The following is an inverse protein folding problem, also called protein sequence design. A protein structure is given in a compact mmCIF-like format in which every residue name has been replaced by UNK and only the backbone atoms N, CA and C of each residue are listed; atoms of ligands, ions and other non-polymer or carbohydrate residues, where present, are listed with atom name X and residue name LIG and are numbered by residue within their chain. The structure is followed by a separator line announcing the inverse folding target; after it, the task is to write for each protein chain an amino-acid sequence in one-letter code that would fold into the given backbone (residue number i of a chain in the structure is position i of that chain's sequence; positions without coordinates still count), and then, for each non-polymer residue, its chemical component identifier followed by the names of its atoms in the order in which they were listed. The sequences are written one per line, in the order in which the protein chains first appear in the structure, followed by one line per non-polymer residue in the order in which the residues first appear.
data_IF_266464515310
#
_entry.id   IF_266464515310
#
_cell.length_a   1.000
_cell.length_b   1.000
_cell.length_c   1.000
_cell.angle_alpha   90.00
_cell.angle_beta   90.00
_cell.angle_gamma   90.00
#
_symmetry.space_group_name_H-M   'P 1'
#
loop_
_entity.id
_entity.type
_entity.pdbx_description
1 polymer ?
#
# COMPACT_ATOMS: atom_id res chain seq x y z
N UNK A 1 15.41 -10.02 6.44
CA UNK A 1 14.45 -10.01 7.50
C UNK A 1 13.41 -10.81 7.39
N UNK A 2 12.47 -10.53 6.56
CA UNK A 2 11.72 -11.00 6.54
C UNK A 2 11.39 -12.53 6.38
N UNK A 3 11.90 -13.02 5.49
CA UNK A 3 11.98 -14.29 4.94
C UNK A 3 12.79 -15.48 6.42
N UNK A 4 13.07 -14.65 7.12
CA UNK A 4 13.42 -15.44 8.09
C UNK A 4 13.05 -15.76 9.06
N UNK A 5 12.22 -14.34 9.18
CA UNK A 5 10.79 -13.75 10.68
C UNK A 5 11.40 -13.48 11.62
N UNK A 6 10.57 -13.71 12.60
CA UNK A 6 11.47 -12.79 14.21
C UNK A 6 12.31 -14.42 14.53
N UNK A 7 12.94 -15.38 13.88
CA UNK A 7 13.96 -15.97 14.49
C UNK A 7 15.25 -15.23 13.86
N UNK A 8 15.17 -14.38 13.17
CA UNK A 8 16.14 -12.89 12.23
C UNK A 8 16.96 -12.49 13.94
N UNK A 9 16.04 -11.97 14.44
CA UNK A 9 16.46 -11.43 15.42
C UNK A 9 17.00 -11.83 16.86
N UNK A 10 17.12 -13.32 16.80
CA UNK A 10 17.72 -13.77 18.30
C UNK A 10 18.70 -13.12 18.10
N UNK A 11 19.39 -13.19 19.72
CA UNK A 11 20.15 -12.53 20.35
C UNK A 11 20.80 -10.95 19.84
N UNK A 12 19.87 -10.50 19.33
CA UNK A 12 20.24 -9.41 18.54
C UNK A 12 19.54 -8.23 19.50
N UNK A 13 20.66 -7.16 19.62
CA UNK A 13 20.13 -5.49 19.95
C UNK A 13 19.50 -4.85 19.23
N UNK A 14 18.63 -4.45 19.19
CA UNK A 14 17.33 -4.01 18.28
C UNK A 14 16.92 -2.38 18.86
N UNK A 15 17.27 -1.64 18.47
CA UNK A 15 16.86 -0.27 18.68
C UNK A 15 15.39 0.48 17.66
N UNK A 16 14.59 0.67 18.54
CA UNK A 16 13.22 1.05 17.89
C UNK A 16 13.76 2.50 17.97
N UNK A 17 13.38 3.23 15.97
CA UNK A 17 13.23 5.24 16.30
C UNK A 17 11.81 5.24 16.35
N UNK A 18 11.39 5.82 15.89
CA UNK A 18 10.39 6.64 15.78
C UNK A 18 9.14 5.84 14.86
N UNK A 19 8.16 5.28 15.19
CA UNK A 19 6.93 4.06 14.06
C UNK A 19 6.23 5.18 13.56
N UNK A 20 4.94 4.28 13.29
CA UNK A 20 3.56 4.72 12.87
C UNK A 20 2.51 5.11 14.31
N UNK A 21 1.58 5.96 13.83
CA UNK A 21 0.99 6.80 14.86
C UNK A 21 0.43 5.32 15.01
N UNK A 22 0.21 5.19 16.56
CA UNK A 22 -0.26 4.01 17.51
C UNK A 22 0.49 3.23 18.14
N UNK A 23 -0.20 2.18 18.90
CA UNK A 23 1.02 1.08 19.66
C UNK A 23 1.93 0.31 18.94
N UNK A 24 2.01 0.25 17.49
CA UNK A 24 2.37 -1.30 17.05
C UNK A 24 3.88 -1.30 17.30
N UNK A 25 4.76 -0.34 17.38
CA UNK A 25 6.08 -0.67 18.02
C UNK A 25 6.26 -1.07 19.47
N UNK A 26 5.28 -0.95 20.23
CA UNK A 26 5.30 -1.27 21.68
C UNK A 26 5.26 -2.83 21.45
N UNK A 27 4.02 -3.17 20.67
CA UNK A 27 3.52 -4.46 20.25
C UNK A 27 4.82 -5.38 19.75
N UNK A 28 5.07 -4.90 18.80
CA UNK A 28 6.76 -5.45 18.34
C UNK A 28 7.98 -5.38 18.75
N UNK A 29 7.79 -4.66 19.55
CA UNK A 29 8.83 -5.02 21.03
C UNK A 29 8.44 -5.75 21.50
N UNK A 30 7.42 -6.38 21.91
CA UNK A 30 7.36 -7.47 22.68
C UNK A 30 7.02 -8.95 21.88
N UNK A 31 7.01 -8.93 20.67
CA UNK A 31 7.16 -9.54 20.09
C UNK A 31 8.62 -10.11 19.57
N UNK A 32 9.26 -9.17 19.34
CA UNK A 32 10.95 -9.29 19.29
C UNK A 32 11.42 -9.87 20.34
N UNK A 33 10.79 -9.42 21.67
CA UNK A 33 11.53 -9.56 22.99
C UNK A 33 10.96 -11.23 23.31
N UNK A 34 9.98 -11.71 23.23
CA UNK A 34 9.75 -13.07 22.67
C UNK A 34 10.22 -13.82 22.13
N UNK A 35 10.98 -13.76 21.02
CA UNK A 35 12.07 -14.19 19.91
C UNK A 35 13.22 -14.21 20.32
N UNK A 36 13.79 -13.70 21.45
CA UNK A 36 14.90 -13.20 22.52
C UNK A 36 16.16 -12.30 22.03
N UNK A 37 15.29 -11.17 21.32
CA UNK A 37 15.67 -9.92 21.05
C UNK A 37 16.29 -9.38 22.48
N UNK A 38 16.81 -8.35 22.55
CA UNK A 38 17.12 -7.37 23.48
C UNK A 38 17.11 -5.94 22.87
N UNK A 39 15.14 -5.38 23.21
CA UNK A 39 14.82 -3.96 22.53
C UNK A 39 14.76 -2.74 23.10
N UNK A 40 15.23 -2.02 22.54
CA UNK A 40 15.67 -0.26 22.79
C UNK A 40 14.66 0.50 22.12
N UNK A 41 14.22 1.94 22.79
CA UNK A 41 13.63 2.51 22.25
C UNK A 41 14.00 4.05 22.55
N UNK A 42 14.05 4.37 21.96
CA UNK A 42 14.21 6.31 21.57
C UNK A 42 12.77 6.77 21.26
N UNK A 43 12.14 7.68 21.79
CA UNK A 43 11.28 8.43 21.92
C UNK A 43 11.78 9.94 21.42
N UNK A 44 11.17 10.48 20.57
CA UNK A 44 11.42 11.85 19.72
C UNK A 44 10.69 12.96 20.15
N UNK A 45 9.26 12.50 20.82
CA UNK A 45 8.32 13.78 21.14
C UNK A 45 7.33 12.86 22.08
N UNK A 46 6.26 13.73 22.52
CA UNK A 46 5.07 13.05 23.53
C UNK A 46 4.17 12.16 22.45
N UNK A 47 3.74 11.89 21.67
CA UNK A 47 3.32 11.39 20.39
C UNK A 47 3.69 9.78 20.64
N UNK A 48 5.46 9.73 20.59
CA UNK A 48 6.48 8.34 20.42
C UNK A 48 5.83 8.44 21.79
N UNK A 49 5.79 8.98 23.16
CA UNK A 49 6.04 8.64 24.44
C UNK A 49 4.99 8.12 24.87
N UNK A 50 3.69 8.45 24.55
CA UNK A 50 2.22 8.14 24.81
C UNK A 50 2.16 6.22 24.44
N UNK A 51 2.91 5.81 22.99
CA UNK A 51 2.69 4.94 22.81
C UNK A 51 3.89 3.75 23.05
N UNK A 52 4.61 4.64 23.73
CA UNK A 52 6.11 3.63 24.63
C UNK A 52 6.48 4.16 25.79
N UNK A 53 5.57 4.26 26.51
CA UNK A 53 5.88 5.21 28.27
C UNK A 53 6.86 4.46 28.65
N UNK A 54 7.30 3.44 29.06
CA UNK A 54 8.18 2.50 29.77
C UNK A 54 9.00 1.89 28.99
N UNK A 55 10.45 2.24 29.76
CA UNK A 55 11.48 1.62 29.07
C UNK A 55 12.16 2.22 27.68
N UNK A 56 11.91 3.67 27.11
CA UNK A 56 12.18 4.00 26.36
C UNK A 56 13.39 5.15 26.77
N UNK A 57 14.33 5.48 25.92
CA UNK A 57 15.31 6.97 26.32
C UNK A 57 14.44 7.75 25.61
N UNK A 58 14.24 9.06 26.41
CA UNK A 58 13.68 10.42 25.67
C UNK A 58 14.64 11.12 25.18
N UNK A 59 14.72 11.26 23.50
CA UNK A 59 15.78 12.73 23.33
C UNK A 59 14.95 13.94 23.48
N UNK A 60 15.56 14.86 23.77
CA UNK A 60 15.20 16.13 24.33
C UNK A 60 15.86 17.16 23.79
N UNK A 61 17.34 16.94 23.42
CA UNK A 61 18.06 17.99 22.73
C UNK A 61 17.65 18.80 21.32
N UNK A 62 18.63 19.16 20.83
CA UNK A 62 18.42 20.07 19.65
C UNK A 62 18.89 19.17 18.11
N UNK A 63 17.89 19.48 17.71
CA UNK A 63 18.38 18.35 16.21
C UNK A 63 19.89 18.56 16.00
N UNK A 64 20.80 18.81 16.14
CA UNK A 64 22.52 18.93 15.84
C UNK A 64 23.02 18.09 16.65
N UNK A 65 22.15 17.84 17.89
CA UNK A 65 23.11 17.16 19.24
C UNK A 65 22.64 15.25 18.97
N UNK A 66 21.41 15.40 18.32
CA UNK A 66 20.72 14.03 17.50
C UNK A 66 21.74 13.08 16.89
N UNK A 67 22.59 13.19 16.26
CA UNK A 67 23.74 12.43 16.12
C UNK A 67 24.89 11.99 17.17
N UNK A 68 24.94 12.56 17.98
CA UNK A 68 25.72 12.42 19.03
C UNK A 68 25.46 11.84 19.99
N UNK A 69 23.75 12.27 20.47
CA UNK A 69 23.09 11.37 21.27
C UNK A 69 23.04 9.63 20.52
N UNK A 70 22.41 9.74 19.27
CA UNK A 70 22.20 8.22 18.88
C UNK A 70 23.66 7.72 18.75
N UNK A 71 24.81 8.16 18.38
CA UNK A 71 26.12 7.28 18.27
C UNK A 71 26.44 6.86 19.63
N UNK A 72 26.28 7.69 21.13
CA UNK A 72 26.31 6.64 22.61
C UNK A 72 25.28 6.10 22.84
N UNK A 73 24.00 6.32 22.34
CA UNK A 73 23.02 5.22 22.48
C UNK A 73 23.36 3.53 22.16
N UNK A 74 23.95 3.76 20.38
CA UNK A 74 24.59 2.61 19.75
C UNK A 74 25.74 1.90 20.81
N UNK A 75 26.92 2.61 21.12
CA UNK A 75 27.76 2.34 21.74
C UNK A 75 27.20 1.61 23.30
N UNK A 76 26.63 2.43 24.25
CA UNK A 76 25.94 2.07 25.23
C UNK A 76 25.39 0.83 25.28
N UNK A 77 24.51 0.67 24.53
CA UNK A 77 23.72 -0.50 24.26
C UNK A 77 24.09 -1.58 23.45
N UNK A 78 25.52 -1.70 22.60
CA UNK A 78 26.15 -2.30 21.56
C UNK A 78 25.11 -3.11 20.50
N UNK A 79 23.68 -1.62 20.20
CA UNK A 79 22.92 -1.76 18.78
C UNK A 79 23.35 -2.42 17.86
N UNK A 80 22.91 -3.51 17.33
CA UNK A 80 23.47 -4.20 15.86
C UNK A 80 22.13 -4.07 14.80
N UNK A 81 21.21 -3.32 15.16
CA UNK A 81 19.60 -3.73 14.54
C UNK A 81 19.12 -2.56 14.98
N UNK A 82 18.62 -1.44 13.70
CA UNK A 82 17.72 -0.76 13.71
C UNK A 82 16.57 -0.17 13.15
N UNK A 83 15.78 -0.29 13.46
CA UNK A 83 14.05 -0.44 12.74
C UNK A 83 13.59 0.76 13.42
N UNK A 84 12.76 1.20 12.10
CA UNK A 84 12.16 2.79 11.99
C UNK A 84 11.47 2.76 11.12
N UNK A 85 9.77 3.51 11.11
CA UNK A 85 9.25 3.80 10.04
C UNK A 85 9.41 5.60 8.96
N UNK A 86 9.50 4.82 7.91
CA UNK A 86 9.86 5.72 6.74
C UNK A 86 10.90 6.14 7.07
N UNK A 87 11.88 6.09 5.99
CA UNK A 87 13.65 6.74 5.79
C UNK A 87 13.65 7.92 5.47
N UNK A 88 12.57 8.53 4.92
CA UNK A 88 12.86 10.03 4.68
C UNK A 88 12.46 11.02 5.75
N UNK A 89 12.10 10.92 6.93
CA UNK A 89 12.38 11.79 7.79
C UNK A 89 13.65 12.22 8.30
N UNK A 90 13.56 13.74 8.70
CA UNK A 90 15.08 14.23 8.96
C UNK A 90 15.88 13.22 10.42
N UNK A 91 15.12 13.09 11.45
CA UNK A 91 16.18 11.97 11.99
C UNK A 91 16.71 10.80 11.81
N UNK A 92 15.35 10.07 10.79
CA UNK A 92 15.87 8.73 10.72
C UNK A 92 17.18 8.73 9.11
N UNK A 93 17.02 10.06 8.26
CA UNK A 93 18.04 9.88 7.30
C UNK A 93 19.36 10.07 8.21
N UNK A 94 19.66 10.79 9.27
CA UNK A 94 20.75 10.72 9.83
C UNK A 94 21.09 9.30 10.39
N UNK A 95 19.74 8.92 11.30
CA UNK A 95 19.88 7.60 12.12
C UNK A 95 20.76 6.34 10.66
N UNK A 96 20.25 6.17 9.28
CA UNK A 96 20.13 5.41 8.10
C UNK A 96 22.03 5.34 8.35
N UNK A 97 22.30 6.96 7.73
CA UNK A 97 23.43 6.84 7.64
C UNK A 97 24.38 6.75 8.36
N UNK A 98 24.11 6.82 9.54
CA UNK A 98 24.97 6.52 11.03
C UNK A 98 25.30 4.63 11.26
N UNK A 99 24.45 4.55 10.49
CA UNK A 99 23.38 2.45 10.93
C UNK A 99 24.60 1.91 9.28
N UNK A 100 24.41 2.67 8.55
CA UNK A 100 25.56 2.94 7.18
C UNK A 100 26.96 2.63 7.27
N UNK A 101 27.56 3.66 8.20
CA UNK A 101 28.93 3.87 8.62
C UNK A 101 29.28 2.50 9.60
N UNK A 102 28.37 2.69 10.45
CA UNK A 102 28.45 1.21 11.63
C UNK A 102 28.31 -0.07 11.10
N UNK A 103 28.07 0.08 10.01
CA UNK A 103 27.60 -1.80 9.22
C UNK A 103 26.77 -1.95 9.73
N UNK A 104 25.82 -1.38 10.71
CA UNK A 104 24.58 -2.32 11.28
C UNK A 104 23.42 -2.39 10.53
N UNK A 105 22.48 -3.40 10.96
CA UNK A 105 21.54 -4.05 10.38
C UNK A 105 20.10 -2.78 10.30
N UNK A 106 19.73 -2.17 9.21
CA UNK A 106 18.63 -1.25 9.12
C UNK A 106 17.16 -1.88 8.73
N UNK A 107 16.36 -2.33 9.28
CA UNK A 107 15.06 -2.28 8.72
C UNK A 107 14.27 -1.09 8.83
N UNK A 108 13.72 -0.92 7.83
CA UNK A 108 12.21 0.08 7.24
C UNK A 108 11.30 -0.03 7.04
N UNK A 109 10.28 -0.05 7.98
CA UNK A 109 8.89 -0.33 8.04
C UNK A 109 8.52 0.77 6.88
N UNK A 110 6.86 0.96 6.22
CA UNK A 110 6.36 1.70 5.66
C UNK A 110 4.81 0.79 5.31
N UNK A 111 4.15 2.22 4.87
CA UNK A 111 2.60 1.39 4.51
C UNK A 111 3.04 0.38 3.38
N UNK A 112 2.09 -0.81 3.35
CA UNK A 112 2.12 -1.93 2.46
C UNK A 112 1.93 -1.29 1.05
N UNK A 113 2.87 -1.80 0.09
CA UNK A 113 2.70 -1.97 -1.12
C UNK A 113 1.48 -2.73 -1.95
N UNK A 114 1.08 -3.71 -1.11
CA UNK A 114 -0.11 -4.38 -1.26
C UNK A 114 -0.85 -3.88 -0.42
N UNK A 115 -2.06 -2.86 -0.53
CA UNK A 115 -3.03 -2.70 0.04
C UNK A 115 -4.08 -3.74 0.46
N UNK A 116 -5.26 -3.83 1.09
CA UNK A 116 -5.12 -3.53 2.22
C UNK A 116 -4.41 -3.77 3.19
N UNK A 117 -4.29 -5.10 3.15
CA UNK A 117 -3.52 -6.34 3.94
C UNK A 117 -2.48 -6.69 4.63
N UNK A 118 -1.50 -5.82 3.98
CA UNK A 118 0.01 -5.91 4.01
C UNK A 118 0.55 -4.39 4.69
N UNK A 119 1.89 -4.87 5.77
CA UNK A 119 2.48 -3.43 5.64
C UNK A 119 4.18 -3.62 5.16
N UNK A 120 4.94 -2.73 4.77
CA UNK A 120 6.46 -3.45 4.28
C UNK A 120 7.10 -3.08 5.49
N UNK A 121 8.17 -3.95 5.13
CA UNK A 121 9.51 -4.15 5.87
C UNK A 121 10.58 -4.32 5.27
N UNK A 122 11.30 -3.32 4.48
CA UNK A 122 12.74 -3.32 3.47
C UNK A 122 14.01 -3.72 4.81
N UNK A 123 14.98 -3.95 4.15
CA UNK A 123 16.16 -3.50 4.36
C UNK A 123 16.54 -2.42 3.82
N UNK A 124 17.63 -1.56 4.36
CA UNK A 124 18.09 -0.58 3.97
C UNK A 124 17.41 0.89 3.07
N UNK A 125 16.31 0.16 3.18
CA UNK A 125 15.18 1.70 2.36
C UNK A 125 14.06 1.10 1.86
N UNK A 126 12.86 1.74 1.42
CA UNK A 126 11.83 1.59 1.32
C UNK A 126 11.60 2.71 0.19
N UNK A 127 10.49 2.49 -0.75
CA UNK A 127 10.17 3.30 -2.01
C UNK A 127 11.44 3.50 -2.68
N UNK A 128 11.56 5.21 -2.72
CA UNK A 128 12.28 4.82 -4.23
C UNK A 128 14.31 4.56 -3.24
N UNK A 129 14.20 4.54 -2.25
CA UNK A 129 15.44 4.29 -1.95
C UNK A 129 15.57 2.31 -1.55
N UNK A 130 14.34 1.74 -1.75
CA UNK A 130 14.61 0.26 -1.96
C UNK A 130 15.25 -0.65 -2.61
N UNK A 131 16.20 -1.38 -1.89
CA UNK A 131 16.84 -1.91 -2.83
C UNK A 131 16.33 -2.98 -3.50
N UNK A 132 14.93 -3.52 -3.76
CA UNK A 132 14.81 -4.44 -5.16
C UNK A 132 15.11 -3.74 -6.34
N UNK A 133 15.59 -5.23 -7.33
CA UNK A 133 15.97 -4.95 -8.89
C UNK A 133 14.79 -4.59 -9.51
N UNK A 134 15.56 -3.63 -10.21
CA UNK A 134 14.97 -3.17 -11.45
C UNK A 134 14.81 -4.22 -12.52
N UNK A 135 15.50 -5.03 -12.57
CA UNK A 135 15.71 -5.86 -13.78
C UNK A 135 14.70 -7.06 -14.13
N UNK A 136 13.83 -7.28 -14.74
CA UNK A 136 12.71 -7.89 -14.98
C UNK A 136 13.10 -9.09 -14.84
N UNK A 137 14.27 -9.31 -15.77
CA UNK A 137 14.96 -11.10 -15.38
C UNK A 137 14.69 -11.26 -14.41
N UNK A 138 15.09 -10.86 -13.52
CA UNK A 138 15.31 -11.23 -11.81
C UNK A 138 14.04 -11.89 -11.87
N UNK A 139 12.99 -10.91 -11.98
CA UNK A 139 11.60 -11.40 -11.32
C UNK A 139 11.37 -12.89 -12.18
N UNK A 140 11.39 -12.93 -13.51
CA UNK A 140 11.03 -13.96 -14.20
C UNK A 140 11.70 -15.19 -14.41
N UNK A 141 13.02 -14.96 -13.48
CA UNK A 141 13.69 -16.28 -13.23
C UNK A 141 12.90 -16.64 -11.35
N UNK A 142 12.57 -15.99 -11.07
CA UNK A 142 12.28 -16.87 -9.42
C UNK A 142 10.70 -17.15 -9.99
N UNK A 143 11.08 -18.35 -9.30
CA UNK A 143 9.44 -19.20 -9.08
C UNK A 143 8.74 -18.85 -7.76
N UNK A 144 7.78 -18.31 -7.57
CA UNK A 144 6.38 -17.96 -6.40
C UNK A 144 6.70 -19.12 -5.81
N UNK A 145 6.48 -18.51 -4.15
CA UNK A 145 6.72 -20.46 -3.11
C UNK A 145 5.25 -20.47 -2.89
N UNK A 146 4.45 -20.29 -3.78
CA UNK A 146 2.81 -20.71 -4.03
C UNK A 146 1.77 -19.59 -3.35
N UNK A 147 0.84 -19.95 -3.15
CA UNK A 147 0.09 -18.99 -2.77
C UNK A 147 0.11 -18.85 -1.24
N UNK A 148 0.08 -17.75 -0.68
CA UNK A 148 0.41 -17.05 0.75
C UNK A 148 -0.68 -16.84 1.19
N UNK A 149 -1.37 -17.13 1.95
CA UNK A 149 -2.73 -17.49 3.14
C UNK A 149 -2.28 -16.01 3.65
N UNK A 150 -3.47 -15.14 3.25
CA UNK A 150 -3.57 -13.97 3.73
C UNK A 150 -4.84 -13.07 4.24
N UNK A 151 -4.25 -13.23 6.15
CA UNK A 151 -5.54 -12.46 7.22
C UNK A 151 -6.36 -11.33 6.28
N UNK A 152 -7.66 -11.21 6.26
CA UNK A 152 -8.24 -9.38 5.83
C UNK A 152 -7.60 -8.84 7.02
N UNK A 153 -7.39 -7.95 6.65
CA UNK A 153 -7.19 -6.41 8.24
C UNK A 153 -8.53 -5.67 7.83
N UNK A 154 -8.99 -5.49 6.77
CA UNK A 154 -10.37 -4.60 6.06
C UNK A 154 -10.17 -3.41 6.30
N UNK A 155 -11.49 -2.74 6.48
CA UNK A 155 -11.05 -0.51 6.86
C UNK A 155 -10.41 -0.64 8.30
N UNK A 156 -9.01 0.02 8.31
CA UNK A 156 -8.80 0.44 9.79
C UNK A 156 -8.94 1.89 9.31
N UNK A 157 -9.29 3.23 8.94
CA UNK A 157 -9.64 4.38 8.82
C UNK A 157 -9.97 5.04 9.86
N UNK A 158 -10.48 4.83 10.54
CA UNK A 158 -11.12 5.30 11.95
C UNK A 158 -10.63 4.60 13.31
N UNK A 159 -9.78 4.07 12.78
CA UNK A 159 -8.39 3.46 13.87
C UNK A 159 -7.27 4.29 14.06
N UNK A 160 -7.04 4.50 12.67
CA UNK A 160 -5.69 5.43 11.89
C UNK A 160 -5.92 6.47 12.56
N UNK A 161 -7.04 7.34 12.35
CA UNK A 161 -7.53 8.77 12.66
C UNK A 161 -7.39 8.96 14.07
N UNK A 162 -8.12 7.71 14.74
CA UNK A 162 -8.29 7.79 16.10
C UNK A 162 -6.47 7.78 16.65
N UNK A 163 -5.68 7.14 16.64
CA UNK A 163 -4.05 7.05 16.85
C UNK A 163 -3.75 8.58 16.42
N UNK A 164 -3.59 8.77 15.29
CA UNK A 164 -3.09 9.94 14.62
C UNK A 164 -3.79 10.99 15.71
N UNK A 165 -4.65 11.18 16.09
CA UNK A 165 -5.38 12.25 16.74
C UNK A 165 -4.90 12.29 18.36
N UNK A 166 -4.86 11.07 18.99
CA UNK A 166 -3.85 10.87 20.29
C UNK A 166 -2.40 11.06 19.94
N UNK A 167 -1.81 10.30 19.04
CA UNK A 167 -0.55 10.95 19.02
C UNK A 167 0.04 12.26 19.07
N UNK A 168 -1.00 13.29 17.92
CA UNK A 168 -0.78 14.37 17.81
C UNK A 168 -1.31 15.52 19.45
N UNK A 169 -1.97 14.97 19.87
CA UNK A 169 -2.43 15.67 21.14
C UNK A 169 -1.73 15.49 22.13
N UNK A 170 -0.91 14.06 22.29
CA UNK A 170 0.10 14.14 23.53
C UNK A 170 1.39 14.80 22.51
N UNK A 171 1.90 14.87 21.50
CA UNK A 171 2.43 15.52 21.02
C UNK A 171 2.61 17.25 21.54
N UNK A 172 1.38 17.53 21.85
CA UNK A 172 0.93 18.91 22.02
C UNK A 172 1.46 19.66 23.05
N UNK A 173 0.67 18.58 24.20
CA UNK A 173 0.65 18.51 25.73
C UNK A 173 2.13 18.16 26.46
N UNK A 174 3.00 16.99 25.64
CA UNK A 174 4.16 17.33 26.31
C UNK A 174 5.48 17.88 25.64
N UNK A 175 4.87 18.94 24.29
CA UNK A 175 5.49 19.70 23.82
C UNK A 175 6.03 20.57 24.77
N UNK A 176 6.04 20.77 26.09
CA UNK A 176 7.18 21.99 27.10
C UNK A 176 8.39 20.98 27.43
N UNK A 177 8.28 18.99 27.19
CA UNK A 177 9.38 18.19 27.39
C UNK A 177 10.05 17.89 26.56
N UNK A 178 9.84 17.80 25.27
CA UNK A 178 10.19 17.70 23.93
C UNK A 178 10.31 19.26 22.76
N UNK A 179 10.27 20.54 23.46
CA UNK A 179 10.31 21.59 23.12
C UNK A 179 10.99 21.81 21.81
N UNK A 180 12.38 20.71 21.54
CA UNK A 180 13.36 21.14 20.46
C UNK A 180 13.06 20.23 19.65
N UNK A 181 12.21 18.97 19.63
CA UNK A 181 11.80 18.56 18.40
C UNK A 181 11.51 19.06 17.49
N UNK A 182 12.01 18.85 16.33
CA UNK A 182 11.36 19.41 14.48
C UNK A 182 10.46 17.88 14.10
N UNK A 183 9.42 18.12 14.24
CA UNK A 183 8.32 17.69 13.49
C UNK A 183 8.07 17.85 11.94
N UNK A 184 8.63 17.03 11.41
CA UNK A 184 8.03 16.85 9.75
C UNK A 184 6.86 17.25 9.62
N UNK A 185 5.79 17.46 10.16
CA UNK A 185 4.99 18.27 10.13
C UNK A 185 4.42 19.53 10.17
N UNK A 186 4.33 20.69 10.68
CA UNK A 186 3.52 21.47 11.51
C UNK A 186 2.40 21.33 12.36
N UNK A 187 2.76 20.94 13.92
CA UNK A 187 2.10 20.80 14.59
C UNK A 187 1.49 22.09 15.13
N UNK A 188 -0.23 22.55 14.78
CA UNK A 188 -0.71 23.73 15.15
C UNK A 188 -2.20 22.88 15.60
N UNK A 189 -2.35 23.55 16.63
CA UNK A 189 -4.23 23.67 16.56
C UNK A 189 -4.72 24.05 15.47
N UNK A 190 -4.23 25.16 15.04
CA UNK A 190 -4.87 25.15 13.58
C UNK A 190 -4.58 24.20 12.40
N UNK A 191 -4.30 23.02 12.48
CA UNK A 191 -4.39 21.73 11.72
C UNK A 191 -5.84 21.34 11.85
N UNK A 192 -6.46 21.61 13.19
CA UNK A 192 -8.36 21.18 12.91
C UNK A 192 -9.08 21.83 11.93
N UNK A 193 -8.60 23.33 11.75
CA UNK A 193 -9.44 23.83 10.59
C UNK A 193 -9.19 22.68 9.06
N UNK A 194 -8.24 22.49 8.43
CA UNK A 194 -8.28 21.74 7.31
C UNK A 194 -8.90 20.12 7.65
N UNK A 195 -9.54 19.57 8.41
CA UNK A 195 -10.06 18.65 8.86
C UNK A 195 -11.37 18.78 8.57
N UNK A 196 -11.76 19.50 9.39
CA UNK A 196 -13.51 19.97 9.41
C UNK A 196 -13.23 20.64 7.72
N UNK A 197 -12.58 21.62 6.89
CA UNK A 197 -13.11 21.82 5.81
C UNK A 197 -12.84 20.78 4.96
N UNK A 198 -12.09 19.49 5.36
CA UNK A 198 -11.96 18.18 4.50
C UNK A 198 -13.18 17.81 4.47
N UNK A 199 -13.89 17.70 5.93
CA UNK A 199 -15.44 16.69 5.81
C UNK A 199 -16.28 17.81 4.86
N UNK A 200 -16.25 18.83 5.09
CA UNK A 200 -17.16 19.59 4.46
C UNK A 200 -17.37 19.81 2.83
N UNK A 201 -15.90 19.89 2.41
CA UNK A 201 -15.24 19.34 0.97
C UNK A 201 -15.77 18.04 0.80
N UNK A 202 -15.38 17.11 1.17
CA UNK A 202 -16.08 16.14 0.99
C UNK A 202 -17.56 16.06 1.14
N UNK A 203 -18.19 16.20 1.27
CA UNK A 203 -19.93 16.40 0.70
C UNK A 203 -20.10 17.38 -0.16
N UNK A 204 -19.78 18.36 -0.16
CA UNK A 204 -19.95 19.13 -1.29
C UNK A 204 -20.09 18.52 -2.91
N UNK A 205 -17.89 17.63 -2.82
CA UNK A 205 -18.03 17.19 -3.59
C UNK A 205 -18.44 15.79 -4.66
N UNK A 206 -18.65 14.94 -3.62
CA UNK A 206 -19.98 14.39 -3.87
C UNK A 206 -20.91 14.54 -4.40
N UNK A 207 -21.67 15.88 -3.93
CA UNK A 207 -22.76 15.76 -4.88
C UNK A 207 -22.53 16.78 -6.25
N UNK A 208 -21.67 17.30 -6.13
CA UNK A 208 -20.95 18.36 -7.28
C UNK A 208 -20.14 17.02 -8.39
N UNK A 209 -20.57 16.14 -8.14
CA UNK A 209 -18.85 15.38 -8.98
C UNK A 209 -20.36 13.45 -9.32
N UNK A 210 -21.42 13.72 -8.53
CA UNK A 210 -22.14 12.61 -8.84
C UNK A 210 -22.25 12.00 -10.04
N UNK A 211 -22.61 12.86 -11.42
CA UNK A 211 -22.69 11.86 -12.52
C UNK A 211 -21.25 11.68 -13.37
N UNK A 212 -20.14 12.42 -12.47
CA UNK A 212 -18.73 12.41 -13.61
C UNK A 212 -18.03 11.27 -13.30
N UNK A 213 -18.60 9.85 -12.16
CA UNK A 213 -18.11 8.54 -11.80
C UNK A 213 -18.62 7.89 -13.07
N UNK A 214 -20.25 7.55 -13.48
CA UNK A 214 -21.00 7.44 -14.76
C UNK A 214 -20.41 8.00 -15.97
N UNK A 215 -19.86 8.89 -16.41
CA UNK A 215 -19.75 9.69 -17.42
C UNK A 215 -17.99 9.24 -17.65
N UNK A 216 -17.01 9.52 -16.84
CA UNK A 216 -15.97 8.63 -16.80
C UNK A 216 -15.87 6.92 -17.15
N UNK A 217 -16.44 6.22 -16.78
CA UNK A 217 -16.39 4.78 -16.96
C UNK A 217 -17.48 4.39 -17.71
N UNK A 218 -18.30 5.59 -18.41
CA UNK A 218 -19.32 5.25 -19.97
C UNK A 218 -18.68 6.03 -21.10
N UNK A 219 -19.62 7.16 -21.72
CA UNK A 219 -18.99 8.14 -22.45
C UNK A 219 -17.53 8.27 -22.80
N UNK A 220 -17.17 8.34 -21.92
CA UNK A 220 -15.02 8.80 -21.91
C UNK A 220 -14.80 7.86 -21.21
N UNK A 221 -14.86 6.42 -21.21
CA UNK A 221 -14.36 5.21 -20.89
C UNK A 221 -13.24 5.10 -22.06
N UNK A 222 -12.38 4.72 -21.66
CA UNK A 222 -11.03 4.50 -22.93
C UNK A 222 -10.33 6.14 -23.59
N UNK A 223 -11.11 7.46 -23.57
CA UNK A 223 -10.77 8.22 -23.93
C UNK A 223 -10.53 9.65 -23.00
N UNK A 224 -9.68 9.48 -21.61
CA UNK A 224 -9.10 10.22 -20.81
C UNK A 224 -7.53 9.24 -20.52
N UNK A 225 -7.06 10.10 -19.98
CA UNK A 225 -5.85 10.16 -19.15
C UNK A 225 -6.09 10.47 -17.42
N UNK A 226 -5.74 9.35 -16.70
CA UNK A 226 -5.69 9.67 -15.24
C UNK A 226 -4.50 10.17 -14.85
N UNK A 227 -4.17 10.96 -13.86
CA UNK A 227 -3.57 11.63 -13.10
C UNK A 227 -3.86 11.45 -11.35
N UNK A 228 -3.38 10.04 -10.76
CA UNK A 228 -3.79 10.97 -9.83
C UNK A 228 -2.49 11.72 -8.38
N UNK A 229 -3.12 12.36 -7.73
CA UNK A 229 -2.17 13.25 -7.45
C UNK A 229 -1.63 12.83 -5.72
N UNK A 230 -0.63 12.77 -5.33
CA UNK A 230 0.13 12.74 -3.90
C UNK A 230 -0.37 13.86 -3.56
N UNK A 231 -0.03 13.57 -1.69
CA UNK A 231 0.18 14.73 -1.07
C UNK A 231 0.31 15.87 -1.19
N UNK A 232 0.68 17.20 -0.84
CA UNK A 232 1.44 18.26 -1.28
C UNK A 232 2.49 18.41 -0.18
N UNK A 233 2.53 17.52 0.98
CA UNK A 233 4.13 17.61 1.51
C UNK A 233 4.51 15.67 1.59
N UNK A 234 4.46 15.09 0.52
CA UNK A 234 4.65 13.76 0.81
C UNK A 234 6.47 14.06 0.22
N UNK A 235 7.27 13.63 1.58
CA UNK A 235 8.31 13.76 1.20
C UNK A 235 9.31 12.73 -0.07
N UNK A 236 8.77 11.68 -0.70
CA UNK A 236 8.41 10.94 -1.94
C UNK A 236 8.93 12.17 -3.10
N UNK A 237 8.13 12.74 -2.84
CA UNK A 237 7.81 13.47 -4.57
C UNK A 237 9.60 14.36 -4.17
N UNK A 238 9.89 15.05 -3.40
CA UNK A 238 11.26 15.99 -3.12
C UNK A 238 12.13 14.95 -3.31
N UNK A 239 11.79 13.73 -2.68
CA UNK A 239 13.05 13.10 -2.50
C UNK A 239 13.49 12.23 -4.03
N UNK A 240 12.78 11.52 -4.35
CA UNK A 240 12.50 10.93 -5.75
C UNK A 240 12.10 10.96 -7.16
N UNK A 241 12.02 12.48 -7.31
CA UNK A 241 11.39 13.18 -8.62
C UNK A 241 12.10 14.49 -8.83
N UNK A 242 11.98 14.72 -9.92
CA UNK A 242 12.69 16.38 -10.29
C UNK A 242 11.61 17.06 -9.88
N UNK A 243 10.72 17.17 -9.25
CA UNK A 243 9.44 17.95 -8.90
C UNK A 243 9.78 18.24 -7.46
N UNK A 244 9.78 20.14 -7.43
CA UNK A 244 9.60 20.25 -6.62
C UNK A 244 8.70 20.81 -5.80
N UNK A 245 7.43 20.34 -6.54
CA UNK A 245 5.69 20.27 -5.91
C UNK A 245 4.68 19.51 -6.70
N UNK A 246 3.85 19.54 -6.29
CA UNK A 246 2.83 19.22 -7.01
C UNK A 246 2.37 19.42 -8.19
N UNK A 247 2.22 21.11 -7.85
CA UNK A 247 1.93 21.67 -8.72
C UNK A 247 3.08 22.21 -9.95
N UNK A 248 4.35 21.74 -9.55
CA UNK A 248 5.03 21.63 -10.78
C UNK A 248 4.75 20.21 -11.85
N UNK A 249 4.29 19.40 -11.12
CA UNK A 249 3.98 18.30 -11.81
C UNK A 249 2.78 18.71 -12.56
N UNK A 250 1.65 19.08 -11.96
CA UNK A 250 0.54 19.36 -12.65
C UNK A 250 0.83 20.27 -14.11
N UNK A 251 1.99 21.17 -13.82
CA UNK A 251 2.24 21.97 -15.05
C UNK A 251 2.59 21.54 -16.34
N UNK A 252 3.66 20.83 -15.70
CA UNK A 252 4.63 19.47 -16.64
C UNK A 252 3.70 18.47 -17.29
N UNK A 253 2.73 17.91 -16.81
CA UNK A 253 2.07 16.98 -17.12
C UNK A 253 0.90 17.66 -18.13
N UNK A 254 0.21 18.82 -18.17
CA UNK A 254 -0.94 19.39 -18.74
C UNK A 254 0.11 19.97 -19.90
N UNK A 255 1.08 20.92 -19.93
CA UNK A 255 1.68 21.38 -21.07
C UNK A 255 2.49 19.97 -22.33
N UNK A 256 2.61 18.65 -21.31
CA UNK A 256 2.92 17.79 -22.11
C UNK A 256 1.61 17.16 -22.73
N UNK A 257 0.80 17.07 -22.06
CA UNK A 257 -0.85 16.71 -22.95
C UNK A 257 -1.49 17.56 -23.54
N UNK A 258 -1.30 18.96 -23.48
CA UNK A 258 -1.81 19.40 -24.68
C UNK A 258 -1.13 19.57 -25.87
N UNK A 259 -0.14 19.62 -25.84
CA UNK A 259 1.38 19.52 -27.10
C UNK A 259 0.85 17.83 -28.02
N UNK A 260 1.29 16.88 -27.16
CA UNK A 260 1.07 15.41 -27.73
C UNK A 260 0.02 14.90 -27.48
N UNK A 261 -1.29 15.03 -26.62
CA UNK A 261 -2.14 14.19 -26.74
C UNK A 261 -3.46 14.25 -27.68
N UNK A 262 -3.55 12.96 -27.85
CA UNK A 262 -4.54 12.91 -29.00
C UNK A 262 -5.63 13.40 -29.04
N UNK A 263 -5.82 14.31 -30.02
CA UNK A 263 -7.33 14.91 -30.24
C UNK A 263 -8.47 14.21 -29.67
N UNK A 264 -10.06 14.41 -28.79
CA UNK A 264 -10.58 14.01 -28.29
C UNK A 264 -10.39 13.32 -27.03
N UNK A 265 -9.23 13.12 -26.86
CA UNK A 265 -9.29 12.55 -25.27
C UNK A 265 -8.99 13.99 -24.13
N UNK A 266 -9.04 13.15 -23.13
CA UNK A 266 -9.35 14.27 -21.46
C UNK A 266 -8.59 13.92 -20.75
N UNK A 267 -7.95 14.91 -19.96
CA UNK A 267 -6.95 14.82 -19.16
C UNK A 267 -7.84 14.86 -17.80
N UNK A 268 -7.80 13.70 -16.68
CA UNK A 268 -8.53 13.68 -15.41
C UNK A 268 -7.32 13.50 -14.17
N UNK A 269 -7.32 15.09 -13.63
CA UNK A 269 -6.47 15.22 -12.65
C UNK A 269 -7.08 15.06 -11.72
N UNK A 270 -6.97 13.72 -10.61
CA UNK A 270 -7.66 13.30 -9.34
C UNK A 270 -6.77 13.67 -8.02
N UNK A 271 -7.89 14.29 -7.40
CA UNK A 271 -7.48 15.11 -5.80
C UNK A 271 -6.66 14.16 -5.20
N UNK A 272 -6.11 14.19 -4.13
CA UNK A 272 -5.78 13.31 -3.46
C UNK A 272 -6.52 13.34 -1.83
N UNK A 273 -7.37 12.42 -1.93
CA UNK A 273 -8.50 12.61 -0.34
C UNK A 273 -7.84 12.81 1.13
N UNK A 274 -6.59 12.48 1.06
CA UNK A 274 -5.55 13.57 2.54
C UNK A 274 -5.57 14.94 2.29
N UNK A 275 -5.36 15.23 1.02
CA UNK A 275 -4.68 16.90 0.74
C UNK A 275 -6.13 17.61 0.63
N UNK A 276 -7.61 17.26 0.91
CA UNK A 276 -8.44 17.85 0.44
C UNK A 276 -8.89 19.17 1.22
N UNK A 277 -8.23 18.95 2.43
CA UNK A 277 -8.51 20.37 3.51
C UNK A 277 -7.09 21.30 3.33
N UNK A 278 -6.28 20.66 2.61
CA UNK A 278 -5.12 22.28 2.39
C UNK A 278 -4.81 22.70 1.18
N UNK A 279 -5.04 21.68 0.17
CA UNK A 279 -4.84 22.46 -1.29
C UNK A 279 -6.53 22.22 -2.57
N UNK A 280 -6.22 23.26 -2.72
CA UNK A 280 -7.17 23.25 -4.17
C UNK A 280 -6.70 23.73 -5.26
N UNK A 281 -6.27 23.06 -6.59
CA UNK A 281 -5.83 23.14 -7.24
C UNK A 281 -6.35 23.29 -9.18
N UNK A 282 -7.96 24.08 -8.20
CA UNK A 282 -8.83 24.43 -9.49
C UNK A 282 -8.92 25.66 -9.81
N UNK A 283 -7.41 26.79 -9.16
CA UNK A 283 -7.07 28.24 -9.79
C UNK A 283 -5.95 27.64 -10.90
N UNK A 284 -5.22 26.81 -10.63
CA UNK A 284 -4.44 26.26 -11.48
C UNK A 284 -4.56 25.59 -12.80
N UNK A 285 -5.63 25.00 -12.64
CA UNK A 285 -5.69 23.97 -13.39
C UNK A 285 -6.51 24.80 -14.22
N UNK A 286 -7.70 25.59 -14.07
CA UNK A 286 -8.16 26.81 -14.55
C UNK A 286 -7.32 27.58 -15.55
N UNK A 287 -6.52 28.20 -15.24
CA UNK A 287 -5.17 29.09 -15.91
C UNK A 287 -4.88 28.21 -16.89
N UNK A 288 -4.13 27.06 -16.51
CA UNK A 288 -3.31 26.23 -17.12
C UNK A 288 -4.31 25.78 -18.53
N UNK A 289 -5.75 25.32 -18.20
CA UNK A 289 -6.89 24.84 -19.29
C UNK A 289 -6.86 26.35 -20.33
N UNK A 290 -7.05 27.67 -20.06
CA UNK A 290 -7.06 28.92 -21.05
C UNK A 290 -5.72 28.75 -21.85
N UNK A 291 -3.90 28.86 -21.21
CA UNK A 291 -3.36 29.35 -21.46
C UNK A 291 -2.28 28.17 -22.46
N UNK A 292 -3.12 27.04 -22.68
CA UNK A 292 -2.97 26.04 -23.28
C UNK A 292 -4.44 25.46 -24.40
N UNK A 293 -5.22 26.01 -24.36
CA UNK A 293 -5.91 26.03 -24.92
C UNK A 293 -6.99 24.61 -24.87
N UNK A 294 -7.02 24.15 -23.57
CA UNK A 294 -7.27 22.47 -23.24
C UNK A 294 -8.16 22.58 -22.42
N UNK A 295 -9.16 23.55 -21.79
CA UNK A 295 -10.22 23.98 -20.80
C UNK A 295 -10.56 22.81 -20.89
N UNK A 296 -11.61 22.63 -22.10
CA UNK A 296 -12.91 21.64 -22.25
C UNK A 296 -12.10 20.58 -22.10
N UNK A 297 -10.63 19.78 -22.20
CA UNK A 297 -10.25 18.87 -22.25
C UNK A 297 -9.45 18.40 -20.71
N UNK A 298 -9.63 19.41 -19.70
CA UNK A 298 -8.66 19.21 -18.57
C UNK A 298 -10.19 18.92 -17.41
N UNK A 299 -10.39 17.99 -16.41
CA UNK A 299 -11.08 18.04 -15.86
C UNK A 299 -10.38 17.58 -14.40
N UNK A 300 -10.91 18.05 -13.05
CA UNK A 300 -10.63 18.03 -12.10
C UNK A 300 -11.65 16.99 -11.21
N UNK A 301 -11.24 16.16 -10.53
CA UNK A 301 -12.19 15.38 -9.61
C UNK A 301 -11.24 14.89 -8.42
N UNK A 302 -12.24 14.31 -7.17
CA UNK A 302 -11.55 14.27 -6.03
C UNK A 302 -12.13 13.33 -5.48
N UNK A 303 -13.30 12.79 -5.09
CA UNK A 303 -14.28 11.50 -4.17
C UNK A 303 -14.34 10.49 -5.35
N UNK A 304 -14.01 10.37 -6.23
CA UNK A 304 -14.27 9.14 -7.37
C UNK A 304 -13.37 8.03 -7.13
N UNK A 305 -14.70 6.65 -7.01
CA UNK A 305 -13.67 5.13 -6.83
C UNK A 305 -12.96 5.32 -7.84
N UNK A 306 -11.41 5.69 -7.57
CA UNK A 306 -9.85 5.10 -8.10
C UNK A 306 -10.06 3.54 -9.10
N UNK A 307 -10.34 2.35 -8.38
CA UNK A 307 -10.26 1.59 -9.13
C UNK A 307 -11.34 1.62 -10.45
N UNK A 308 -12.45 1.71 -10.38
CA UNK A 308 -13.22 1.69 -11.48
C UNK A 308 -12.13 2.70 -12.73
N UNK A 309 -11.90 3.85 -11.83
CA UNK A 309 -11.37 4.96 -13.18
C UNK A 309 -10.15 4.20 -13.77
N UNK A 310 -8.93 3.49 -12.79
CA UNK A 310 -8.13 2.64 -13.62
C UNK A 310 -8.21 1.38 -14.78
N UNK A 311 -9.49 0.96 -14.59
CA UNK A 311 -9.98 -0.15 -15.56
C UNK A 311 -10.78 0.77 -16.60
N UNK A 312 -11.12 1.94 -16.67
CA UNK A 312 -11.75 2.64 -17.91
C UNK A 312 -10.41 3.74 -18.84
N UNK A 313 -9.41 4.40 -17.84
CA UNK A 313 -8.67 5.09 -18.63
C UNK A 313 -7.68 4.31 -19.46
N UNK A 314 -7.52 5.36 -20.49
CA UNK A 314 -6.55 5.11 -21.83
C UNK A 314 -4.92 4.95 -20.94
N UNK A 315 -4.77 5.56 -19.99
CA UNK A 315 -3.35 5.38 -19.44
C UNK A 315 -3.45 6.48 -18.08
N UNK A 316 -2.31 6.12 -17.29
CA UNK A 316 -2.33 6.49 -16.04
C UNK A 316 -0.71 7.18 -15.74
N UNK A 317 -0.87 9.01 -15.47
CA UNK A 317 0.53 9.40 -15.19
C UNK A 317 1.03 9.92 -13.71
N UNK A 318 1.72 9.04 -13.46
CA UNK A 318 1.74 9.54 -11.47
C UNK A 318 3.61 9.48 -11.60
N UNK A 319 3.86 10.52 -10.08
CA UNK A 319 5.24 10.48 -10.10
C UNK A 319 5.77 9.24 -9.57
N UNK A 320 5.20 9.29 -7.93
CA UNK A 320 5.75 7.68 -7.35
C UNK A 320 4.50 6.71 -7.04
N UNK A 321 3.70 7.16 -6.78
CA UNK A 321 2.39 6.89 -5.80
C UNK A 321 2.81 5.26 -5.75
N UNK A 322 2.32 4.55 -4.44
CA UNK A 322 1.88 3.25 -4.79
C UNK A 322 0.43 2.95 -5.36
N UNK A 323 -0.15 4.29 -5.73
CA UNK A 323 -1.00 3.56 -6.79
C UNK A 323 -0.82 3.40 -8.40
N UNK A 324 0.61 3.29 -8.23
CA UNK A 324 1.03 2.61 -9.23
C UNK A 324 0.97 1.23 -9.61
N UNK A 325 0.81 0.68 -8.43
CA UNK A 325 0.64 -0.77 -8.37
C UNK A 325 -0.83 -1.13 -8.64
N UNK A 326 -1.68 -0.08 -8.15
CA UNK A 326 -2.76 -0.56 -8.47
C UNK A 326 -3.26 -0.17 -9.58
N UNK A 327 -2.53 0.50 -10.71
CA UNK A 327 -2.81 0.57 -12.23
C UNK A 327 -2.40 -0.54 -12.63
N UNK A 328 -1.23 -0.68 -12.32
CA UNK A 328 -0.92 -2.33 -12.92
C UNK A 328 -1.89 -3.64 -12.53
N UNK A 329 -2.35 -3.52 -11.20
CA UNK A 329 -3.22 -4.51 -11.30
C UNK A 329 -4.54 -4.34 -12.30
N UNK A 330 -4.76 -3.29 -12.45
CA UNK A 330 -5.69 -2.88 -13.15
C UNK A 330 -5.40 -2.82 -14.65
N UNK A 331 -4.35 -3.46 -15.39
CA UNK A 331 -3.32 -3.50 -16.68
C UNK A 331 -3.81 -1.95 -17.35
N UNK A 332 -3.81 -1.31 -16.50
CA UNK A 332 -3.82 0.34 -17.16
C UNK A 332 -2.76 0.84 -17.19
N UNK A 333 -2.26 1.41 -18.92
CA UNK A 333 -1.29 1.64 -19.20
C UNK A 333 -0.67 2.71 -18.00
N UNK A 334 0.56 2.94 -17.67
CA UNK A 334 1.14 3.03 -16.89
C UNK A 334 2.53 4.16 -17.11
N UNK A 335 2.69 5.38 -17.11
CA UNK A 335 3.76 5.90 -17.05
C UNK A 335 4.19 6.99 -15.69
N UNK A 336 5.30 6.69 -15.15
CA UNK A 336 6.04 6.74 -13.99
C UNK A 336 7.30 8.53 -14.58
N UNK A 337 6.85 9.34 -13.57
CA UNK A 337 7.95 10.91 -13.74
C UNK A 337 8.69 10.54 -12.52
N UNK A 338 8.55 9.25 -11.72
CA UNK A 338 9.82 9.58 -10.64
C UNK A 338 10.30 7.94 -10.68
N UNK A 339 11.33 8.20 -9.21
CA UNK A 339 11.46 6.65 -8.82
C UNK A 339 10.38 5.71 -8.12
N UNK A 340 10.15 4.90 -8.63
CA UNK A 340 9.56 3.95 -7.95
C UNK A 340 10.15 2.38 -7.95
N UNK A 341 9.67 1.32 -7.12
CA UNK A 341 10.05 0.16 -7.08
C UNK A 341 9.40 -0.68 -8.04
N UNK A 342 8.14 -0.32 -8.94
CA UNK A 342 7.79 -0.88 -10.24
C UNK A 342 7.80 -0.31 -11.48
N UNK A 343 8.78 0.34 -11.33
CA UNK A 343 9.08 1.57 -12.53
C UNK A 343 10.03 0.47 -13.49
N UNK A 344 9.90 -0.93 -13.65
CA UNK A 344 10.34 -2.18 -14.56
C UNK A 344 9.97 -2.16 -16.16
N UNK A 345 10.64 -2.37 -16.89
CA UNK A 345 10.94 -2.42 -18.31
C UNK A 345 9.83 -3.64 -18.64
N UNK A 346 8.75 -3.10 -18.97
CA UNK A 346 7.73 -4.44 -19.24
C UNK A 346 6.38 -4.11 -18.18
N UNK A 347 6.51 -3.30 -16.93
CA UNK A 347 5.67 -3.08 -16.32
C UNK A 347 4.90 -1.80 -16.82
N UNK A 348 5.70 -0.70 -16.95
CA UNK A 348 5.53 0.71 -17.21
C UNK A 348 6.18 0.99 -18.25
N UNK A 349 5.46 2.22 -19.04
CA UNK A 349 6.21 2.58 -20.32
C UNK A 349 7.57 2.99 -19.92
N UNK A 350 8.77 3.33 -20.95
CA UNK A 350 9.67 3.92 -20.37
C UNK A 350 10.22 4.69 -21.16
N UNK A 351 9.70 5.05 -22.37
CA UNK A 351 9.94 6.34 -23.20
C UNK A 351 9.23 7.61 -22.55
N UNK A 352 9.76 9.17 -22.89
CA UNK A 352 9.20 10.03 -22.16
C UNK A 352 7.42 10.64 -22.56
N UNK A 353 7.65 11.15 -21.77
CA UNK A 353 5.93 11.53 -21.20
C UNK A 353 5.16 12.37 -22.45
N UNK A 354 5.82 12.52 -23.77
CA UNK A 354 5.44 13.27 -24.69
C UNK A 354 5.13 12.47 -25.02
N UNK A 355 5.44 11.16 -25.98
CA UNK A 355 5.21 9.84 -26.90
C UNK A 355 4.13 9.02 -25.99
N UNK A 356 4.51 8.84 -24.61
CA UNK A 356 3.19 8.26 -24.06
C UNK A 356 1.43 8.35 -23.99
N UNK A 357 1.19 9.82 -24.75
CA UNK A 357 -0.22 10.39 -24.90
C UNK A 357 -0.30 9.41 -26.66
N UNK A 358 0.21 9.00 -27.35
CA UNK A 358 0.20 8.51 -28.23
C UNK A 358 0.23 6.83 -28.33
N UNK A 359 1.11 6.59 -27.63
CA UNK A 359 1.42 4.78 -27.44
C UNK A 359 1.07 4.21 -26.39
N UNK A 360 -0.33 4.79 -25.15
CA UNK A 360 -0.25 4.03 -24.46
C UNK A 360 -1.52 2.92 -24.82
N UNK A 361 -2.00 2.95 -25.71
CA UNK A 361 -2.86 2.00 -25.81
C UNK A 361 -2.19 0.86 -26.48
N UNK A 362 -0.72 0.72 -26.89
CA UNK A 362 0.22 -0.21 -27.34
C UNK A 362 0.67 -0.49 -26.41
N UNK A 363 0.52 0.01 -25.02
CA UNK A 363 1.22 -0.17 -24.35
C UNK A 363 0.77 -1.31 -23.54
N UNK A 364 1.45 -2.59 -23.29
CA UNK A 364 0.88 -4.19 -22.33
C UNK A 364 1.42 -3.88 -21.50
N UNK A 365 0.96 -4.11 -20.09
CA UNK A 365 1.26 -4.56 -19.06
C UNK A 365 1.49 -5.85 -18.85
N UNK A 366 2.81 -6.67 -19.00
CA UNK A 366 3.14 -7.83 -18.74
C UNK A 366 3.20 -8.55 -17.55
N UNK A 367 2.08 -9.20 -17.50
CA UNK A 367 0.82 -10.47 -16.60
C UNK A 367 1.59 -11.29 -16.01
N UNK A 368 2.99 -11.89 -17.02
CA UNK A 368 3.64 -13.16 -16.26
C UNK A 368 4.67 -11.74 -15.49
N UNK A 369 5.71 -11.21 -16.02
CA UNK A 369 6.16 -10.33 -14.81
C UNK A 369 5.94 -9.91 -13.48
N UNK A 370 4.15 -9.19 -14.06
CA UNK A 370 3.53 -8.29 -12.62
C UNK A 370 3.34 -9.61 -11.50
N UNK A 371 2.79 -10.50 -11.85
CA UNK A 371 2.60 -11.75 -11.26
C UNK A 371 3.59 -12.05 -10.48
N UNK A 372 4.67 -12.32 -11.04
CA UNK A 372 6.31 -12.76 -10.62
C UNK A 372 6.56 -12.00 -9.62
N UNK A 373 6.52 -10.44 -9.69
CA UNK A 373 7.14 -9.28 -9.12
C UNK A 373 6.18 -9.28 -7.63
N UNK A 374 4.66 -9.51 -7.78
CA UNK A 374 4.04 -9.19 -6.91
C UNK A 374 4.44 -10.66 -5.77
N UNK A 375 4.71 -11.82 -6.17
CA UNK A 375 4.55 -12.67 -5.52
C UNK A 375 6.12 -12.24 -4.66
N UNK A 376 6.83 -11.72 -5.02
CA UNK A 376 8.28 -11.28 -4.93
C UNK A 376 8.08 -10.52 -3.37
N UNK A 377 7.39 -9.29 -4.08
CA UNK A 377 7.12 -7.97 -2.76
C UNK A 377 6.65 -8.62 -1.66
N UNK A 378 5.34 -9.96 -1.68
CA UNK A 378 4.54 -10.48 -0.82
C UNK A 378 5.67 -11.21 -0.17
N UNK A 379 6.56 -11.65 -0.72
CA UNK A 379 7.60 -12.61 -0.15
C UNK A 379 8.68 -12.28 1.09
N UNK A 380 9.50 -11.08 0.02
CA UNK A 380 10.35 -10.57 0.51
C UNK A 380 10.52 -8.94 1.43
N UNK A 381 9.15 -8.24 0.99
CA UNK A 381 8.83 -7.18 1.79
C UNK A 381 7.66 -6.97 2.28
N UNK A 382 6.98 -7.97 2.40
CA UNK A 382 4.70 -7.84 2.73
C UNK A 382 4.84 -8.56 4.21
N UNK A 383 4.36 -8.02 5.24
CA UNK A 383 4.24 -8.79 6.08
C UNK A 383 2.33 -8.40 6.02
N UNK A 384 2.00 -9.62 6.34
CA UNK A 384 0.66 -9.71 6.53
C UNK A 384 0.27 -9.25 8.03
N UNK A 385 -0.59 -7.89 7.99
CA UNK A 385 -0.99 -6.99 9.14
C UNK A 385 -1.26 -5.53 8.90
N UNK A 386 -1.53 -4.87 10.01
CA UNK A 386 -1.41 -3.59 9.66
C UNK A 386 -1.40 -3.00 10.91
N UNK A 387 0.01 -1.09 10.68
CA UNK A 387 -0.07 -0.96 11.87
C UNK A 387 -1.24 -0.34 13.07
N UNK A 388 -2.35 -0.08 12.21
CA UNK A 388 -3.46 0.21 13.32
C UNK A 388 -4.24 -0.51 13.72
N UNK A 389 -4.58 -2.09 13.29
CA UNK A 389 -5.58 -2.97 14.02
C UNK A 389 -4.54 -4.12 14.00
N UNK A 390 -4.68 -4.68 15.12
CA UNK A 390 -4.35 -6.05 15.51
C UNK A 390 -5.29 -7.12 15.37
N UNK A 391 -4.50 -7.47 14.27
CA UNK A 391 -5.00 -8.83 13.26
C UNK A 391 -4.81 -10.05 15.17
N UNK A 392 -5.85 -11.06 14.98
CA UNK A 392 -5.87 -12.39 15.97
C UNK A 392 -4.90 -13.36 15.29
N UNK A 393 -3.56 -13.11 15.64
CA UNK A 393 -2.97 -13.99 14.86
C UNK A 393 -1.87 -15.02 16.38
N UNK A 394 -1.88 -15.97 16.35
CA UNK A 394 -0.94 -16.76 17.26
C UNK A 394 -0.09 -16.39 17.84
N UNK A 395 0.57 -16.15 18.59
CA UNK A 395 1.82 -15.79 19.36
C UNK A 395 2.36 -14.57 18.78
N UNK A 396 1.83 -13.60 17.99
CA UNK A 396 2.28 -11.84 17.97
C UNK A 396 1.40 -10.85 18.34
N UNK A 397 1.87 -10.42 19.59
CA UNK A 397 1.49 -9.21 20.06
C UNK A 397 0.95 -8.13 18.91
N UNK A 398 2.24 -7.89 17.94
CA UNK A 398 1.79 -6.89 17.03
C UNK A 398 0.78 -7.44 15.91
N UNK A 399 0.06 -8.27 16.29
CA UNK A 399 -1.31 -8.59 15.49
C UNK A 399 -0.19 -8.74 13.71
N UNK A 400 0.63 -9.31 13.63
CA UNK A 400 1.63 -9.35 12.24
C UNK A 400 2.03 -10.81 11.99
N UNK A 401 2.11 -11.34 10.66
CA UNK A 401 2.46 -12.48 10.42
C UNK A 401 3.96 -12.98 10.04
N UNK A 402 5.09 -13.52 10.71
CA UNK A 402 5.64 -13.47 10.41
C UNK A 402 6.55 -14.74 9.21
N UNK A 403 5.90 -16.08 10.05
CA UNK A 403 6.90 -17.41 9.48
C UNK A 403 5.78 -18.44 9.16
N UNK A 404 4.74 -18.42 8.55
CA UNK A 404 3.97 -19.08 8.06
C UNK A 404 3.54 -19.59 7.09
N UNK A 405 4.02 -18.89 5.83
CA UNK A 405 4.78 -18.19 4.88
C UNK A 405 4.95 -19.46 3.93
N UNK A 406 6.00 -20.49 4.43
CA UNK A 406 6.66 -21.55 4.05
C UNK A 406 5.91 -22.95 4.42
N UNK A 407 5.02 -23.37 5.14
CA UNK A 407 4.05 -24.67 5.00
C UNK A 407 3.29 -24.46 4.15
N UNK A 408 3.28 -25.27 2.95
CA UNK A 408 2.81 -26.25 2.72
C UNK A 408 1.68 -26.53 2.81
N UNK A 409 -0.07 -26.40 3.19
CA UNK A 409 -0.77 -27.25 3.75
C UNK A 409 -0.11 -28.79 4.06
N UNK A 410 0.22 -29.67 4.96
CA UNK A 410 0.30 -30.97 4.88
C UNK A 410 -0.79 -31.87 4.68
N UNK A 411 -0.70 -32.27 3.32
CA UNK A 411 -2.20 -32.79 3.01
C UNK A 411 -2.35 -34.24 4.14
N UNK A 412 -3.47 -34.11 4.86
CA UNK A 412 -4.13 -34.96 5.35
C UNK A 412 -3.56 -36.37 4.39
N UNK A 413 -3.20 -36.76 4.71
CA UNK A 413 -2.79 -38.59 4.32
C UNK A 413 -4.26 -39.12 4.89
N UNK A 414 -5.74 -39.29 4.07
CA UNK A 414 -6.70 -39.55 4.72
C UNK A 414 -5.56 -41.78 4.12
N UNK A 415 -5.69 -41.92 5.93
CA UNK A 415 -5.37 -43.37 6.20
C UNK A 415 -5.90 -44.28 5.36
N UNK A 416 -5.61 -44.70 4.42
CA UNK A 416 -5.89 -46.54 4.12
C UNK A 416 -5.68 -47.54 4.90
N UNK A 417 -7.08 -47.23 5.44
CA UNK A 417 -7.73 -48.60 6.19
C UNK A 417 -7.17 -50.00 5.65
N UNK A 418 -6.34 -50.66 6.09
CA UNK A 418 -5.85 -51.73 5.63
C UNK A 418 -6.78 -52.51 5.84
N UNK A 419 -7.97 -53.11 4.53
CA UNK A 419 -8.56 -54.23 5.04
C UNK A 419 -7.95 -55.57 5.06
N UNK A 420 -7.80 -56.29 6.33
CA UNK A 420 -7.18 -57.50 6.28
C UNK A 420 -8.86 -58.47 6.02
N UNK A 421 -7.89 -59.80 5.03
CA UNK A 421 -9.40 -60.62 4.63
C UNK A 421 -9.84 -61.84 5.68
N UNK A 422 -11.08 -62.04 5.13
CA UNK A 422 -11.48 -63.02 5.81
C UNK A 422 -12.20 -64.11 4.44
N UNK A 423 -11.78 -64.93 3.90
CA UNK A 423 -12.22 -66.14 3.31
C UNK A 423 -13.68 -66.67 3.62
N UNK A 424 -14.28 -67.03 2.80
CA UNK A 424 -15.27 -68.52 2.11
C UNK A 424 -16.16 -68.45 1.95
N UNK A 425 -16.40 -68.73 0.47
CA UNK A 425 -17.65 -69.71 0.00
C UNK A 425 -18.79 -68.97 -0.60
N UNK A 426 -18.46 -70.10 -2.20
CA UNK A 426 -19.66 -69.64 -3.17
C UNK A 426 -20.72 -70.78 -2.48
N UNK A 427 -21.93 -71.03 -3.23
CA UNK A 427 -22.20 -71.18 -4.53
C UNK A 427 -23.10 -70.57 -5.55
N UNK A 428 -23.26 -70.60 -6.64
CA UNK A 428 -23.91 -71.06 -7.80
C UNK A 428 -25.41 -70.48 -7.75
N UNK A 429 -25.11 -69.71 -9.44
CA UNK A 429 -26.22 -70.14 -10.17
C UNK A 429 -27.88 -69.56 -10.89
N UNK A 430 -28.47 -68.85 -11.14
CA UNK A 430 -28.95 -69.44 -11.86
C UNK A 430 -29.51 -67.91 -12.69
N UNK A 431 -29.66 -68.14 -14.33
CA UNK A 431 -30.10 -67.38 -15.59
C UNK A 431 -30.99 -67.13 -15.38
N UNK A 432 -31.59 -65.81 -16.45
CA UNK A 432 -32.48 -65.61 -16.73
C UNK A 432 -32.89 -64.54 -18.01
N UNK A 433 -32.31 -64.58 -19.13
CA UNK A 433 -32.57 -63.56 -20.43
C UNK A 433 -34.30 -63.24 -20.35
N UNK A 434 -34.35 -61.79 -20.35
CA UNK A 434 -34.90 -61.42 -21.68
C UNK A 434 -35.12 -59.69 -22.48
N UNK A 435 -34.44 -59.57 -23.65
CA UNK A 435 -35.25 -58.43 -24.18
C UNK A 435 -35.38 -57.59 -24.40
N UNK A 436 -35.01 -56.51 -25.01
CA UNK A 436 -35.64 -55.91 -26.03
C UNK A 436 -36.24 -54.81 -26.11
N UNK A 437 -35.46 -53.68 -27.00
CA UNK A 437 -35.87 -52.72 -27.86
C UNK A 437 -35.91 -51.20 -27.56
N UNK A 438 -34.57 -50.52 -28.18
CA UNK A 438 -35.04 -49.67 -29.06
C UNK A 438 -35.84 -48.73 -28.62
N UNK A 439 -35.26 -47.31 -28.26
CA UNK A 439 -35.70 -46.09 -30.07
C UNK A 439 -35.51 -44.63 -28.68
N UNK A 440 -34.28 -43.99 -29.58
CA UNK A 440 -34.46 -42.10 -30.00
C UNK A 440 -35.55 -42.25 -30.66
N UNK A 441 -36.42 -40.61 -30.26
CA UNK A 441 -35.46 -39.42 -30.84
C UNK A 441 -36.17 -38.37 -29.94
N UNK A 442 -35.93 -37.05 -30.01
CA UNK A 442 -36.19 -35.86 -30.45
C UNK A 442 -36.70 -34.54 -29.57
N UNK A 443 -35.98 -33.41 -29.28
CA UNK A 443 -36.26 -32.35 -29.54
C UNK A 443 -36.59 -31.35 -28.49
N UNK A 444 -35.97 -30.24 -28.00
CA UNK A 444 -36.31 -28.98 -27.76
C UNK A 444 -37.10 -28.81 -26.76
N UNK A 445 -36.48 -27.83 -25.81
CA UNK A 445 -37.54 -26.74 -25.39
C UNK A 445 -36.69 -25.99 -23.89
N UNK A 446 -36.19 -24.69 -24.82
CA UNK A 446 -35.97 -23.43 -23.79
C UNK A 446 -37.08 -23.30 -23.07
N UNK A 447 -36.42 -23.19 -21.46
CA UNK A 447 -37.05 -21.80 -20.71
C UNK A 447 -36.40 -21.48 -19.78
N UNK A 448 -36.28 -19.92 -19.73
CA UNK A 448 -35.92 -18.99 -18.63
C UNK A 448 -36.41 -19.90 -17.22
N UNK A 449 -35.63 -19.77 -16.41
CA UNK A 449 -36.31 -19.26 -14.79
C UNK A 449 -35.43 -18.23 -13.96
N UNK A 450 -35.72 -17.23 -14.01
CA UNK A 450 -35.34 -16.27 -13.01
C UNK A 450 -35.60 -16.16 -12.02
N UNK A 451 -35.11 -15.60 -10.68
CA UNK A 451 -35.49 -15.52 -9.36
C UNK A 451 -34.94 -16.06 -8.66
N UNK A 452 -34.09 -15.39 -7.21
CA UNK A 452 -33.79 -15.39 -6.09
C UNK A 452 -32.59 -14.95 -5.70
N UNK A 453 -32.43 -14.05 -5.34
CA UNK A 453 -31.22 -13.38 -4.34
C UNK A 453 -32.24 -12.46 -3.74
N UNK A 454 -32.45 -12.55 -2.74
CA UNK A 454 -32.16 -12.24 -1.54
C UNK A 454 -31.97 -10.41 -0.99
N UNK A 455 -33.42 -9.68 -0.65
CA UNK A 455 -33.54 -8.77 -0.07
C UNK A 455 -33.12 -8.49 1.48
N UNK A 456 -32.39 -8.54 1.52
CA UNK A 456 -31.59 -8.04 3.22
C UNK A 456 -30.10 -7.23 2.92
N UNK A 457 -30.06 -5.89 2.43
CA UNK A 457 -29.54 -5.23 2.60
C UNK A 457 -29.87 -3.65 2.25
N UNK A 458 -31.49 -3.17 2.73
CA UNK A 458 -31.79 -1.91 2.64
C UNK A 458 -32.39 -2.11 4.19
N UNK A 459 -31.44 -1.40 5.23
CA UNK A 459 -31.84 -0.95 6.42
C UNK A 459 -30.53 -0.93 7.51
N UNK A 460 -29.98 0.27 7.12
CA UNK A 460 -28.48 0.98 8.20
C UNK A 460 -28.23 1.74 7.37
N UNK A 461 -28.77 3.01 7.54
CA UNK A 461 -28.16 4.35 6.41
C UNK A 461 -28.98 5.42 7.07
N UNK A 462 -29.99 5.56 7.98
CA UNK A 462 -30.22 6.57 8.70
C UNK A 462 -30.35 6.63 9.78
N UNK A 463 -29.31 7.35 9.98
CA UNK A 463 -29.58 8.44 11.33
C UNK A 463 -28.03 8.50 11.90
N UNK A 464 -27.20 9.73 11.76
CA UNK A 464 -25.92 10.76 12.45
C UNK A 464 -25.10 11.10 11.49
#
# INVERSE_FOLDING_TARGET
MIVQGLAAFRNKRVLLLQGPVGPFFQRLAADLAAAGAQVFKVNLNGGDWLFYPRGAMAFRGAFDEWPVFLNEVIDTHAIDTVLLFGDCRAYHRIAHQIAKERKLEVGVFEEGYIRPDYITLERDGVNGNSTLPNNPIFYLNKVPSGEVYTEPVGNTFWLAALWACLYYLAAQILWPVFSRYRHHRPLSILETGPWVRSIWRKAFYRIKERDMQSRLTGALSSRFFLVPLQVHNDAQIHSHSRFASVEEFIRHVATSFALHAPAGTVLVVKHHPMDRGYNDYSRLLRRLGRELAIAGRLLYVHDLHLPSLLQHTRGTVLINSTVGLSALFHKSPLKVCGEAIYAIKGLVYQEELDQFWQDAEKTVVNCALLNRFRSYLIEHTQLNGSFYRRLPIPGSHAGIRWEERRRKPRKKQVGSARQQGKSAAKPTARAKEVTGGADLPHSAGVTQEEAGVSRKQRQQGASL
#
